data_IF_110861719828
#
_entry.id   IF_110861719828
#
_cell.length_a   1.000
_cell.length_b   1.000
_cell.length_c   1.000
_cell.angle_alpha   90.00
_cell.angle_beta   90.00
_cell.angle_gamma   90.00
#
_symmetry.space_group_name_H-M   'P 1'
#
loop_
_entity.id
_entity.type
_entity.pdbx_description
1 polymer ?
#
# COMPACT_ATOMS: atom_id res chain seq x y z
N UNK A 1 -9.91 -10.22 -3.16
CA UNK A 1 -9.70 -10.39 -4.35
C UNK A 1 -8.52 -10.99 -5.20
N UNK A 2 -8.65 -12.30 -5.30
CA UNK A 2 -6.91 -13.02 -5.56
C UNK A 2 -6.66 -12.69 -7.34
N UNK A 3 -5.97 -12.12 -7.73
CA UNK A 3 -6.50 -12.54 -9.03
C UNK A 3 -5.04 -13.25 -9.73
N UNK A 4 -5.14 -14.10 -10.78
CA UNK A 4 -4.47 -15.06 -11.33
C UNK A 4 -3.23 -14.30 -12.44
N UNK A 5 -2.20 -14.51 -11.83
CA UNK A 5 -1.04 -13.70 -12.83
C UNK A 5 -0.77 -15.06 -13.75
N UNK A 6 -0.88 -14.47 -15.39
CA UNK A 6 -1.01 -15.10 -16.62
C UNK A 6 0.39 -13.78 -17.04
N UNK A 7 1.56 -15.08 -17.33
CA UNK A 7 2.52 -14.45 -18.51
C UNK A 7 3.02 -15.87 -19.41
N UNK A 8 3.81 -15.38 -20.68
CA UNK A 8 4.49 -16.26 -21.65
C UNK A 8 5.68 -16.46 -20.86
N UNK A 9 6.01 -17.69 -20.66
CA UNK A 9 7.19 -18.52 -20.28
C UNK A 9 8.20 -17.54 -21.11
N UNK A 10 7.77 -17.88 -22.71
CA UNK A 10 9.15 -17.64 -23.25
C UNK A 10 9.41 -15.74 -23.06
N UNK A 11 8.67 -15.01 -22.40
CA UNK A 11 9.15 -14.00 -22.13
C UNK A 11 9.86 -13.78 -21.12
N UNK A 12 9.53 -14.75 -20.14
CA UNK A 12 10.03 -14.66 -18.45
C UNK A 12 11.47 -15.41 -18.44
N UNK A 13 11.82 -15.89 -19.93
CA UNK A 13 13.02 -16.53 -20.15
C UNK A 13 13.70 -15.78 -20.96
N UNK A 14 13.62 -15.43 -22.03
CA UNK A 14 14.48 -14.42 -23.24
C UNK A 14 14.36 -13.08 -22.34
N UNK A 15 13.89 -12.58 -21.52
CA UNK A 15 14.30 -11.47 -20.77
C UNK A 15 14.83 -11.85 -19.31
N UNK A 16 15.21 -12.42 -18.88
CA UNK A 16 15.76 -13.47 -17.56
C UNK A 16 14.60 -12.47 -16.37
N UNK A 17 13.61 -12.75 -16.24
CA UNK A 17 12.51 -12.15 -15.23
C UNK A 17 12.30 -12.18 -14.30
N UNK A 18 12.46 -12.14 -13.10
CA UNK A 18 11.95 -12.93 -11.89
C UNK A 18 10.39 -12.12 -11.56
N UNK A 19 9.65 -13.28 -10.76
CA UNK A 19 8.29 -13.12 -10.54
C UNK A 19 8.19 -13.24 -8.83
N UNK A 20 8.80 -12.25 -8.19
CA UNK A 20 8.61 -12.01 -6.86
C UNK A 20 7.35 -11.52 -5.80
N UNK A 21 6.91 -12.80 -5.24
CA UNK A 21 5.65 -12.08 -4.33
C UNK A 21 6.31 -11.45 -2.79
N UNK A 22 5.23 -10.79 -2.56
CA UNK A 22 5.67 -9.92 -1.00
C UNK A 22 3.89 -9.72 -0.72
N UNK A 23 3.89 -9.94 0.58
CA UNK A 23 2.42 -9.72 1.29
C UNK A 23 3.39 -8.19 2.13
N UNK A 24 4.19 -8.32 3.39
CA UNK A 24 4.65 -7.57 4.22
C UNK A 24 6.08 -7.49 4.30
N UNK A 25 6.88 -5.79 4.69
CA UNK A 25 8.60 -5.95 4.78
C UNK A 25 8.98 -6.90 5.98
N UNK A 26 10.13 -6.85 6.12
CA UNK A 26 10.59 -7.33 7.76
C UNK A 26 10.44 -6.26 9.15
N UNK A 27 10.65 -6.34 9.98
CA UNK A 27 11.01 -5.20 10.84
C UNK A 27 11.95 -4.19 10.80
N UNK A 28 13.14 -4.26 9.72
CA UNK A 28 14.04 -3.85 9.32
C UNK A 28 13.91 -3.05 8.26
N UNK A 29 13.05 -3.28 7.79
CA UNK A 29 13.09 -2.72 6.32
C UNK A 29 11.72 -1.76 6.65
N UNK A 30 10.86 -1.94 7.97
CA UNK A 30 9.77 -0.84 8.17
C UNK A 30 10.74 0.50 9.06
N UNK A 31 11.88 -0.16 9.71
CA UNK A 31 12.38 0.82 11.04
C UNK A 31 12.90 2.19 9.91
N UNK A 32 13.59 1.10 8.59
CA UNK A 32 14.43 2.26 7.76
C UNK A 32 13.65 2.58 7.06
N UNK A 33 11.82 2.58 6.39
CA UNK A 33 11.26 3.45 5.94
C UNK A 33 10.71 4.43 7.12
N UNK A 34 10.51 4.12 8.54
CA UNK A 34 10.19 5.10 8.98
C UNK A 34 11.19 6.15 9.83
N UNK A 35 12.37 5.83 9.78
CA UNK A 35 13.80 6.72 9.26
C UNK A 35 13.84 7.71 8.21
N UNK A 36 13.37 6.78 7.40
CA UNK A 36 13.38 7.89 5.37
C UNK A 36 11.80 8.78 5.85
N UNK A 37 11.24 8.78 6.36
CA UNK A 37 9.69 9.46 6.99
C UNK A 37 10.01 10.38 7.80
N UNK A 38 10.56 10.35 8.92
CA UNK A 38 11.14 11.44 9.51
C UNK A 38 12.49 12.38 9.03
N UNK A 39 13.10 11.55 8.59
CA UNK A 39 14.02 12.54 7.56
C UNK A 39 13.02 13.48 6.27
N UNK A 40 12.34 13.27 6.54
CA UNK A 40 11.34 14.30 5.39
C UNK A 40 11.51 13.41 3.56
N UNK A 41 12.08 12.60 3.75
CA UNK A 41 12.39 11.92 2.09
C UNK A 41 10.91 10.87 1.64
N UNK A 42 9.95 10.51 2.41
CA UNK A 42 8.77 10.05 2.15
C UNK A 42 8.00 10.99 2.70
N UNK A 43 6.98 11.25 1.93
CA UNK A 43 5.76 11.41 2.25
C UNK A 43 4.59 10.66 2.34
N UNK A 44 3.74 10.31 3.37
CA UNK A 44 2.64 9.10 3.39
C UNK A 44 1.21 10.58 2.96
N UNK A 45 0.84 9.92 1.52
CA UNK A 45 -0.55 10.22 1.06
C UNK A 45 -1.46 9.86 2.26
N UNK A 46 -2.13 10.58 3.03
CA UNK A 46 -3.48 9.99 4.21
C UNK A 46 -4.66 11.05 4.30
N UNK A 47 -5.79 10.85 4.55
CA UNK A 47 -7.31 11.21 4.85
C UNK A 47 -7.40 11.23 5.43
N UNK A 48 -7.88 12.27 6.47
CA UNK A 48 -8.28 12.04 7.74
C UNK A 48 -9.44 12.44 8.02
N UNK A 49 -10.32 11.30 9.02
CA UNK A 49 -11.32 11.65 9.31
C UNK A 49 -11.59 11.69 11.09
N UNK A 50 -12.62 12.56 11.53
CA UNK A 50 -12.98 12.03 12.65
C UNK A 50 -13.63 11.04 13.06
N UNK A 51 -13.22 9.94 14.16
CA UNK A 51 -13.79 9.34 14.96
C UNK A 51 -14.97 8.87 14.54
N UNK A 52 -15.75 9.92 15.23
CA UNK A 52 -17.66 10.01 14.91
C UNK A 52 -17.94 9.94 13.05
N UNK A 53 -16.68 10.09 12.17
CA UNK A 53 -17.27 9.95 10.81
C UNK A 53 -16.73 8.61 10.68
N UNK A 54 -16.77 7.82 11.19
CA UNK A 54 -15.81 6.01 10.66
C UNK A 54 -16.75 5.61 9.97
N UNK A 55 -18.09 5.12 9.74
CA UNK A 55 -18.71 4.71 8.68
C UNK A 55 -18.39 5.75 7.48
N UNK A 56 -18.61 6.84 7.27
CA UNK A 56 -17.86 7.69 6.10
C UNK A 56 -17.03 7.41 5.43
N UNK A 57 -15.75 7.35 6.38
CA UNK A 57 -14.49 6.25 6.04
C UNK A 57 -14.92 4.94 5.30
N UNK A 58 -15.54 4.11 5.87
CA UNK A 58 -15.75 3.07 5.27
C UNK A 58 -16.42 2.89 3.97
N UNK A 59 -17.35 3.78 4.06
CA UNK A 59 -18.63 4.07 2.66
C UNK A 59 -17.16 4.62 1.32
N UNK A 60 -16.51 5.81 1.70
CA UNK A 60 -15.44 6.49 1.03
C UNK A 60 -14.47 5.78 0.84
N UNK A 61 -14.05 4.69 1.70
CA UNK A 61 -12.57 3.11 1.46
C UNK A 61 -13.53 2.75 0.06
N UNK A 62 -14.81 1.86 0.38
CA UNK A 62 -15.51 1.25 -1.08
C UNK A 62 -15.57 1.37 -2.04
N UNK A 63 -16.08 2.89 -2.00
CA UNK A 63 -16.28 3.70 -2.85
C UNK A 63 -15.02 3.93 -4.09
N UNK A 64 -13.99 3.87 -3.17
CA UNK A 64 -12.67 4.33 -3.65
C UNK A 64 -12.43 5.42 -3.54
N UNK A 65 -12.75 6.51 -3.22
CA UNK A 65 -12.78 7.80 -2.73
C UNK A 65 -11.44 8.10 -1.84
N UNK A 66 -10.91 7.18 -0.97
CA UNK A 66 -9.73 6.98 -0.68
C UNK A 66 -8.38 7.08 -1.08
N UNK A 67 -8.20 8.42 -0.95
CA UNK A 67 -6.49 8.58 -1.29
C UNK A 67 -5.48 8.06 -0.44
N UNK A 68 -4.25 7.44 -0.97
CA UNK A 68 -3.73 6.60 0.01
C UNK A 68 -4.31 5.61 1.07
N UNK A 69 -4.29 6.48 2.55
CA UNK A 69 -4.97 5.83 4.03
C UNK A 69 -5.54 6.82 4.16
N UNK A 70 -7.09 6.12 4.92
CA UNK A 70 -7.74 6.69 5.68
C UNK A 70 -7.57 6.52 7.49
N UNK A 71 -7.12 7.65 7.56
CA UNK A 71 -7.03 7.47 9.21
C UNK A 71 -8.10 8.48 10.43
N UNK A 72 -8.34 7.39 11.59
CA UNK A 72 -9.58 7.94 12.11
C UNK A 72 -8.55 8.90 13.30
N UNK A 73 -8.73 10.08 13.31
CA UNK A 73 -8.51 11.25 14.62
C UNK A 73 -9.50 10.84 15.36
N UNK A 74 -8.98 10.76 16.72
CA UNK A 74 -10.04 10.93 17.82
C UNK A 74 -10.43 12.06 18.11
#
# INVERSE_FOLDING_TARGET
MVKKIKILAVDVIISEKNIVGNLVGTWSELYELMELANKGYVQLSMQEYKLESANKALHDLNEGLVKGRAVLVP
#
